data_IF_480329503600
#
_entry.id   IF_480329503600
#
_cell.length_a   1.000
_cell.length_b   1.000
_cell.length_c   1.000
_cell.angle_alpha   90.00
_cell.angle_beta   90.00
_cell.angle_gamma   90.00
#
_symmetry.space_group_name_H-M   'P 1'
#
loop_
_entity.id
_entity.type
_entity.pdbx_description
1 polymer ?
#
# COMPACT_ATOMS: atom_id res chain seq x y z
N UNK A 1 -6.81 -7.71 -0.53
CA UNK A 1 -5.61 -8.21 -1.07
C UNK A 1 -4.75 -7.35 -0.92
N UNK A 2 -3.88 -6.60 -0.20
CA UNK A 2 -2.86 -6.22 0.10
C UNK A 2 -1.83 -6.95 -1.62
N UNK A 3 -1.62 -6.22 -2.17
CA UNK A 3 -0.27 -6.79 -3.04
C UNK A 3 0.40 -5.33 -4.17
N UNK A 4 1.55 -5.71 -4.85
CA UNK A 4 2.30 -4.98 -5.60
C UNK A 4 1.39 -5.45 -7.15
N UNK A 5 1.15 -4.01 -7.48
CA UNK A 5 1.03 -3.92 -8.90
C UNK A 5 2.67 -3.65 -9.93
N UNK A 6 2.41 -3.41 -11.11
CA UNK A 6 3.37 -2.80 -11.56
C UNK A 6 3.87 -1.87 -11.78
N UNK A 7 2.65 -0.62 -11.46
CA UNK A 7 3.19 0.69 -10.95
C UNK A 7 1.92 1.18 -9.60
N UNK A 8 1.81 -0.02 -9.00
CA UNK A 8 0.70 1.07 -7.56
C UNK A 8 0.55 0.01 -6.60
N UNK A 9 0.77 -0.19 -5.41
CA UNK A 9 0.55 -1.25 -4.18
C UNK A 9 -0.91 -0.86 -3.36
N UNK A 10 -1.04 -1.71 -2.97
CA UNK A 10 -2.38 -1.54 -1.92
C UNK A 10 -2.04 -1.59 -0.32
N UNK A 11 -2.87 -1.17 0.57
CA UNK A 11 -2.16 -1.14 1.85
C UNK A 11 -3.23 -0.99 2.63
N UNK A 12 -3.72 -1.74 3.54
CA UNK A 12 -4.95 -1.51 4.86
C UNK A 12 -4.38 -1.31 6.06
N UNK A 13 -5.31 -0.04 6.19
CA UNK A 13 -5.03 0.92 7.34
C UNK A 13 -6.37 0.55 8.46
N UNK A 14 -5.65 0.57 9.92
CA UNK A 14 -7.04 0.30 11.36
C UNK A 14 -6.66 1.93 11.57
N UNK A 15 -7.50 2.64 11.77
CA UNK A 15 -7.38 3.50 12.88
C UNK A 15 -8.24 2.79 13.90
N UNK A 16 -7.62 3.18 14.92
CA UNK A 16 -8.04 3.16 16.25
C UNK A 16 -8.34 4.18 17.07
N UNK A 17 -9.40 3.98 18.25
CA UNK A 17 -9.99 5.29 19.06
C UNK A 17 -9.72 4.69 20.42
N UNK A 18 -9.22 4.92 21.36
CA UNK A 18 -8.87 4.09 22.45
C UNK A 18 -8.82 2.32 21.98
N UNK A 19 -9.10 1.60 23.19
CA UNK A 19 -9.51 0.29 22.75
C UNK A 19 -9.72 -0.38 21.72
N UNK A 20 -10.94 0.94 20.72
CA UNK A 20 -11.98 0.58 19.23
C UNK A 20 -11.24 0.92 18.36
N UNK A 21 -11.49 -0.75 17.42
CA UNK A 21 -10.87 0.22 15.84
C UNK A 21 -12.14 0.97 15.46
N UNK A 22 -11.81 1.86 14.80
CA UNK A 22 -13.15 3.08 14.79
C UNK A 22 -12.84 2.72 12.71
N UNK A 23 -12.25 2.54 11.75
CA UNK A 23 -12.37 2.39 11.07
C UNK A 23 -11.29 1.23 10.25
N UNK A 24 -11.67 0.44 9.54
CA UNK A 24 -10.53 -0.05 8.45
C UNK A 24 -10.59 0.79 6.95
N UNK A 25 -9.63 0.65 6.24
CA UNK A 25 -9.34 1.38 5.16
C UNK A 25 -8.56 1.03 3.98
N UNK A 26 -8.86 0.61 2.74
CA UNK A 26 -7.91 0.17 2.21
C UNK A 26 -7.28 0.80 1.17
N UNK A 27 -6.17 1.47 1.14
CA UNK A 27 -5.62 2.65 -0.11
C UNK A 27 -4.96 2.09 -0.99
N UNK A 28 -4.85 2.21 -2.20
CA UNK A 28 -4.20 2.46 -3.29
C UNK A 28 -3.62 3.18 -3.98
N UNK A 29 -1.80 3.11 -3.83
CA UNK A 29 -0.97 4.47 -3.76
C UNK A 29 -0.50 3.66 -5.60
N UNK A 30 0.02 4.71 -6.33
CA UNK A 30 0.69 4.90 -7.54
C UNK A 30 1.81 5.51 -7.73
N UNK A 31 2.88 4.78 -7.83
CA UNK A 31 3.97 5.50 -8.63
C UNK A 31 4.37 6.93 -9.43
N UNK A 32 4.30 8.17 -9.63
CA UNK A 32 4.97 8.83 -10.35
C UNK A 32 6.05 9.52 -10.48
N UNK A 33 6.04 9.53 -11.70
CA UNK A 33 7.20 10.61 -11.61
C UNK A 33 6.89 11.84 -12.21
N UNK A 34 7.65 12.58 -10.86
CA UNK A 34 7.77 13.68 -11.12
C UNK A 34 7.52 14.83 -12.21
N UNK A 35 8.29 14.95 -12.77
CA UNK A 35 8.33 15.61 -14.23
C UNK A 35 7.21 15.06 -15.25
N UNK A 36 7.36 14.08 -15.72
CA UNK A 36 6.47 13.23 -16.66
C UNK A 36 4.90 13.51 -16.27
N UNK A 37 4.79 13.33 -14.82
CA UNK A 37 3.43 12.80 -14.39
C UNK A 37 2.61 11.71 -14.78
N UNK A 38 3.35 10.67 -15.37
CA UNK A 38 3.49 9.40 -15.81
C UNK A 38 3.73 8.32 -14.58
N UNK A 39 2.79 7.17 -14.55
CA UNK A 39 2.98 6.41 -13.80
C UNK A 39 4.22 5.60 -14.39
N UNK A 40 4.95 4.88 -12.89
CA UNK A 40 6.37 4.49 -12.91
C UNK A 40 6.12 3.30 -12.43
N UNK A 41 6.78 1.89 -12.83
CA UNK A 41 7.27 1.22 -11.73
C UNK A 41 7.51 0.99 -10.78
N UNK A 42 7.10 0.30 -9.59
CA UNK A 42 7.01 0.19 -8.44
C UNK A 42 8.51 0.48 -7.71
N UNK A 43 9.77 0.74 -7.31
CA UNK A 43 10.84 0.67 -7.04
C UNK A 43 11.19 -0.28 -6.27
N UNK A 44 12.76 -1.00 -6.16
CA UNK A 44 12.61 -2.18 -5.91
C UNK A 44 12.67 -2.17 -4.25
N UNK A 45 13.61 -1.50 -4.10
CA UNK A 45 13.05 -0.54 -2.33
C UNK A 45 11.87 -0.34 -1.94
N UNK A 46 10.79 -0.32 -2.59
CA UNK A 46 9.51 -0.28 -2.07
C UNK A 46 9.17 -2.08 -1.61
N UNK A 47 9.27 -2.25 -2.61
CA UNK A 47 8.81 -3.71 -2.77
C UNK A 47 9.53 -4.33 -1.39
N UNK A 48 10.97 -4.39 -1.05
CA UNK A 48 11.39 -5.10 0.06
C UNK A 48 11.34 -4.73 1.37
N UNK A 49 10.68 -3.02 1.24
CA UNK A 49 10.34 -2.08 2.56
C UNK A 49 9.02 -3.40 2.71
N UNK A 50 8.07 -2.64 1.78
CA UNK A 50 6.58 -2.93 2.28
C UNK A 50 6.20 -4.16 2.04
N UNK A 51 6.87 -5.22 1.46
CA UNK A 51 6.84 -6.30 0.80
C UNK A 51 5.87 -7.20 2.83
N UNK A 52 6.70 -6.93 3.95
CA UNK A 52 6.62 -7.60 4.66
C UNK A 52 5.13 -6.94 5.50
N UNK A 53 4.76 -5.56 5.30
CA UNK A 53 3.56 -5.02 5.69
C UNK A 53 2.45 -5.47 3.90
N UNK A 54 2.74 -6.02 2.99
CA UNK A 54 1.55 -6.43 2.10
C UNK A 54 1.03 -7.63 2.29
N UNK A 55 1.58 -8.44 2.87
CA UNK A 55 0.97 -10.05 3.67
C UNK A 55 0.32 -10.09 4.35
N UNK A 56 -0.97 -10.80 4.59
CA UNK A 56 -1.77 -11.69 3.66
C UNK A 56 -3.03 -12.15 4.64
N UNK A 57 -4.21 -12.71 3.16
CA UNK A 57 -5.32 -12.68 3.80
C UNK A 57 -5.45 -13.35 5.30
N UNK A 58 -6.55 -12.84 6.03
CA UNK A 58 -6.94 -13.57 6.86
C UNK A 58 -7.51 -12.83 8.08
N UNK A 59 -9.38 -12.79 8.47
CA UNK A 59 -9.61 -13.76 8.77
C UNK A 59 -11.32 -12.62 7.80
#
# INVERSE_FOLDING_TARGET
>A
VASFGETSFKMKYVFTQGDKVHSVVTMVHSVLDLKTKQKTPVPELFKQRFGPYLESTGA
#
